data_IF_202785388075
#
_entry.id   IF_202785388075
#
_cell.length_a   1.000
_cell.length_b   1.000
_cell.length_c   1.000
_cell.angle_alpha   90.00
_cell.angle_beta   90.00
_cell.angle_gamma   90.00
#
_symmetry.space_group_name_H-M   'P 1'
#
loop_
_entity.id
_entity.type
_entity.pdbx_description
1 polymer ?
#
# COMPACT_ATOMS: atom_id res chain seq x y z
N UNK A 1 -3.88 -46.73 13.66
CA UNK A 1 -4.01 -45.81 12.19
C UNK A 1 -4.17 -44.57 12.36
N UNK A 2 -2.45 -43.62 11.91
CA UNK A 2 -2.38 -42.45 11.93
C UNK A 2 -3.15 -41.56 11.08
N UNK A 3 -4.22 -40.96 11.21
CA UNK A 3 -4.79 -39.81 10.27
C UNK A 3 -3.73 -39.01 9.23
N UNK A 4 -3.22 -38.94 8.78
CA UNK A 4 -2.41 -37.77 7.93
C UNK A 4 -3.36 -36.88 7.30
N UNK A 5 -3.41 -35.45 8.56
CA UNK A 5 -4.03 -34.44 7.93
C UNK A 5 -2.69 -33.65 7.44
N UNK A 6 -3.69 -33.13 6.06
CA UNK A 6 -2.76 -32.01 5.01
C UNK A 6 -2.78 -30.93 4.96
N UNK A 7 -1.61 -30.09 5.84
CA UNK A 7 -1.45 -28.85 5.85
C UNK A 7 -2.20 -27.89 4.73
N UNK A 8 -3.43 -27.50 4.80
CA UNK A 8 -3.92 -26.39 4.13
C UNK A 8 -3.43 -25.04 4.66
N UNK A 9 -2.31 -24.53 3.89
CA UNK A 9 -2.10 -22.73 3.95
C UNK A 9 -3.27 -21.92 3.87
N UNK A 10 -3.73 -21.78 4.61
CA UNK A 10 -4.86 -20.69 4.56
C UNK A 10 -3.80 -18.92 4.15
N UNK A 11 -2.84 -19.39 2.56
CA UNK A 11 -2.16 -18.04 2.52
C UNK A 11 -3.58 -16.71 2.29
N UNK A 12 -3.67 -15.99 3.31
CA UNK A 12 -4.45 -14.98 3.53
C UNK A 12 -3.25 -14.11 1.96
N UNK A 13 -3.39 -14.79 1.11
CA UNK A 13 -3.50 -13.64 -0.50
C UNK A 13 -4.37 -12.67 -0.12
N UNK A 14 -3.80 -11.28 0.72
CA UNK A 14 -4.39 -9.84 0.80
C UNK A 14 -4.22 -9.95 -0.87
N UNK A 15 -4.74 -10.32 -1.99
CA UNK A 15 -5.27 -9.58 -2.91
C UNK A 15 -6.11 -8.43 -2.47
N UNK A 16 -5.89 -7.62 -2.80
CA UNK A 16 -7.06 -6.45 -2.69
C UNK A 16 -8.45 -7.03 -3.58
N UNK A 17 -9.17 -7.07 -3.16
CA UNK A 17 -10.73 -7.04 -3.34
C UNK A 17 -11.54 -6.09 -2.00
N UNK A 18 -11.59 -5.14 -1.85
CA UNK A 18 -12.25 -4.09 -0.69
C UNK A 18 -13.13 -4.48 0.16
N UNK A 19 -12.20 -5.11 1.77
CA UNK A 19 -12.71 -3.63 2.78
C UNK A 19 -11.85 -4.04 3.50
N UNK A 20 -11.04 -2.57 3.92
CA UNK A 20 -10.50 -2.10 5.27
C UNK A 20 -9.41 -2.65 6.15
N UNK A 21 -8.18 -2.56 5.47
CA UNK A 21 -6.70 -2.72 5.96
C UNK A 21 -5.69 -3.00 5.17
N UNK A 22 -5.27 -2.48 4.42
CA UNK A 22 -4.64 -0.82 4.78
C UNK A 22 -4.79 -0.34 3.50
N UNK A 23 -6.17 1.11 3.19
CA UNK A 23 -5.90 1.57 1.87
C UNK A 23 -4.57 2.70 1.91
N UNK A 24 -3.81 2.64 1.62
CA UNK A 24 -2.89 3.60 1.50
C UNK A 24 -3.82 5.23 1.99
N UNK A 25 -3.29 5.65 3.11
CA UNK A 25 -3.89 7.01 3.62
C UNK A 25 -3.96 8.32 2.81
N UNK A 26 -5.28 8.57 2.68
CA UNK A 26 -4.59 9.77 1.90
C UNK A 26 -4.31 11.13 2.76
N UNK A 27 -3.49 11.70 2.38
CA UNK A 27 -2.53 12.81 3.51
C UNK A 27 -3.37 14.10 2.98
N UNK A 28 -3.89 14.19 1.46
CA UNK A 28 -4.35 15.55 1.09
C UNK A 28 -5.87 15.81 2.19
N UNK A 29 -6.09 17.30 2.48
CA UNK A 29 -6.83 17.63 3.18
C UNK A 29 -7.86 19.10 2.44
N UNK A 30 -8.52 19.41 3.12
CA UNK A 30 -8.95 20.83 2.68
C UNK A 30 -9.01 21.24 1.13
N UNK A 31 -9.43 20.27 0.15
CA UNK A 31 -9.03 20.28 -1.01
C UNK A 31 -10.29 21.52 -1.51
N UNK A 32 -9.52 22.63 -2.57
CA UNK A 32 -10.99 23.61 -2.58
C UNK A 32 -10.40 23.96 -4.06
N UNK A 33 -11.13 24.18 -4.59
CA UNK A 33 -11.21 24.67 -6.34
C UNK A 33 -11.60 25.94 -6.77
N UNK A 34 -11.02 26.88 -7.56
CA UNK A 34 -11.44 27.92 -7.93
C UNK A 34 -11.24 28.16 -9.41
N UNK A 35 -11.94 28.83 -10.31
CA UNK A 35 -12.48 28.70 -11.61
C UNK A 35 -11.49 30.25 -12.08
N UNK A 36 -9.78 30.08 -12.26
CA UNK A 36 -9.53 31.21 -13.01
C UNK A 36 -9.67 31.60 -14.46
N UNK A 37 -9.54 32.78 -14.97
CA UNK A 37 -9.30 33.38 -15.91
C UNK A 37 -10.64 32.85 -17.00
N UNK A 38 -11.46 31.43 -16.76
CA UNK A 38 -12.62 30.71 -17.51
C UNK A 38 -11.64 29.71 -18.27
N UNK A 39 -10.40 29.48 -18.23
CA UNK A 39 -9.88 28.26 -18.59
C UNK A 39 -9.04 27.31 -17.75
N UNK A 40 -8.46 27.94 -16.81
CA UNK A 40 -8.33 27.05 -15.54
C UNK A 40 -8.58 27.01 -14.02
N UNK A 41 -8.71 25.82 -13.43
CA UNK A 41 -8.77 25.12 -12.56
C UNK A 41 -7.87 25.37 -11.27
N UNK A 42 -7.67 26.34 -10.45
CA UNK A 42 -7.23 26.61 -9.45
C UNK A 42 -7.28 25.34 -8.20
N UNK A 43 -6.45 24.96 -7.78
CA UNK A 43 -6.96 23.56 -7.19
C UNK A 43 -5.89 23.79 -5.73
N UNK A 44 -6.54 24.01 -4.64
CA UNK A 44 -5.59 24.26 -3.36
C UNK A 44 -6.06 23.08 -2.27
N UNK A 45 -4.93 22.54 -1.63
CA UNK A 45 -4.99 21.50 -0.69
C UNK A 45 -3.76 21.65 0.26
N UNK A 46 -3.92 20.99 1.75
CA UNK A 46 -2.83 20.92 2.60
C UNK A 46 -2.83 19.10 2.70
N UNK A 47 -1.37 19.26 2.59
CA UNK A 47 -0.20 17.80 2.98
C UNK A 47 -0.04 18.05 3.86
N UNK A 48 -1.02 17.09 5.20
CA UNK A 48 -0.66 16.99 6.28
C UNK A 48 -0.12 15.71 6.65
N UNK A 49 1.33 15.89 6.89
CA UNK A 49 2.39 14.19 7.63
C UNK A 49 2.16 14.78 9.19
N UNK A 50 1.52 13.80 9.91
CA UNK A 50 1.84 13.87 11.69
C UNK A 50 2.84 14.17 12.08
N UNK A 51 4.20 13.70 11.07
CA UNK A 51 5.34 13.49 11.39
C UNK A 51 6.00 14.46 11.19
N UNK A 52 5.50 15.71 9.78
CA UNK A 52 6.27 16.53 9.09
C UNK A 52 7.14 15.94 8.11
N UNK A 53 7.81 14.78 7.97
CA UNK A 53 8.98 13.90 7.55
C UNK A 53 8.26 13.35 5.98
N UNK A 54 9.29 12.91 5.55
CA UNK A 54 8.97 12.32 4.18
C UNK A 54 8.74 12.92 2.52
N UNK A 55 8.66 12.52 2.10
CA UNK A 55 8.46 12.51 0.59
C UNK A 55 6.57 11.97 0.14
N UNK A 56 5.72 12.57 -0.18
CA UNK A 56 4.62 12.56 -0.61
C UNK A 56 4.58 11.93 -2.64
N UNK A 57 3.65 11.37 -3.15
CA UNK A 57 3.06 10.95 -4.67
C UNK A 57 1.48 11.85 -4.44
N UNK A 58 1.27 12.96 -5.40
CA UNK A 58 -0.08 13.66 -4.71
C UNK A 58 -0.28 13.16 -6.68
N UNK A 59 -1.74 12.91 -6.55
CA UNK A 59 -2.41 12.06 -7.51
C UNK A 59 -3.92 13.51 -8.09
N UNK A 60 -4.18 14.22 -8.81
CA UNK A 60 -5.33 14.73 -8.97
C UNK A 60 -6.72 13.18 -9.93
N UNK A 61 -7.98 13.25 -9.42
CA UNK A 61 -9.13 12.49 -10.14
C UNK A 61 -9.67 14.17 -10.09
N UNK A 62 -9.81 13.72 -11.47
CA UNK A 62 -10.97 14.66 -12.01
C UNK A 62 -12.63 13.27 -12.61
N UNK A 63 -13.73 13.92 -12.33
CA UNK A 63 -14.82 13.06 -12.63
C UNK A 63 -16.14 14.13 -13.12
N UNK A 64 -16.40 13.68 -14.18
CA UNK A 64 -17.62 14.60 -14.97
C UNK A 64 -18.82 13.33 -14.81
N UNK A 65 -20.16 13.42 -14.18
CA UNK A 65 -21.09 12.77 -14.44
C UNK A 65 -20.93 11.34 -14.07
N UNK A 66 -19.92 11.05 -13.46
CA UNK A 66 -19.66 10.11 -12.66
C UNK A 66 -18.10 9.22 -13.64
N UNK A 67 -18.17 10.01 -15.06
CA UNK A 67 -17.01 9.34 -15.55
C UNK A 67 -15.37 10.17 -15.29
N UNK A 68 -14.94 9.57 -15.74
CA UNK A 68 -13.15 10.01 -15.23
C UNK A 68 -12.71 10.94 -16.22
N UNK A 69 -12.16 12.34 -15.66
CA UNK A 69 -11.76 13.04 -17.00
C UNK A 69 -10.56 13.33 -17.16
N UNK A 70 -9.71 13.05 -18.22
CA UNK A 70 -8.07 13.51 -18.16
C UNK A 70 -8.09 14.78 -17.34
N UNK A 71 -6.41 14.58 -16.99
CA UNK A 71 -5.75 16.13 -15.91
C UNK A 71 -4.27 15.65 -17.11
N UNK A 72 -4.35 15.45 -18.38
CA UNK A 72 -2.74 15.99 -18.66
C UNK A 72 -2.02 16.79 -18.72
N UNK A 73 -3.15 17.87 -18.36
CA UNK A 73 -2.49 19.19 -18.89
C UNK A 73 -2.77 20.75 -17.06
N UNK A 74 -2.31 19.32 -16.25
CA UNK A 74 -2.65 20.17 -14.58
C UNK A 74 -1.14 19.79 -14.35
N UNK A 75 -0.55 21.18 -13.77
CA UNK A 75 0.90 20.90 -13.21
C UNK A 75 0.70 21.87 -11.19
N UNK A 76 2.01 21.65 -10.58
CA UNK A 76 2.32 22.35 -9.55
C UNK A 76 2.22 21.88 -8.86
N UNK A 77 2.10 21.29 -7.46
CA UNK A 77 2.09 20.17 -6.42
C UNK A 77 1.85 18.99 -6.84
N UNK A 78 2.11 18.15 -7.65
CA UNK A 78 1.33 17.26 -8.27
C UNK A 78 2.64 16.05 -8.93
N UNK A 79 2.57 15.11 -8.60
CA UNK A 79 3.14 13.68 -8.94
C UNK A 79 4.04 13.99 -7.91
N UNK A 80 5.50 13.24 -7.95
CA UNK A 80 5.84 12.64 -6.54
C UNK A 80 6.99 13.86 -5.79
N UNK A 81 7.63 13.15 -4.83
CA UNK A 81 8.75 14.01 -4.14
C UNK A 81 8.23 15.64 -3.73
N UNK A 82 6.37 15.51 -3.48
CA UNK A 82 5.89 16.38 -3.20
C UNK A 82 6.21 16.38 -1.63
N UNK A 83 7.01 17.78 -0.96
CA UNK A 83 7.20 18.08 1.09
C UNK A 83 5.63 18.07 1.44
N UNK A 84 5.22 18.04 2.77
CA UNK A 84 4.12 17.96 3.53
C UNK A 84 4.64 19.94 3.36
N UNK A 85 2.79 20.31 3.97
CA UNK A 85 2.51 21.70 3.66
C UNK A 85 0.82 22.19 3.91
N UNK A 86 0.54 23.08 3.84
CA UNK A 86 -0.18 23.63 4.23
C UNK A 86 -0.24 24.40 2.18
N UNK A 87 -1.81 24.59 1.84
CA UNK A 87 -1.85 25.56 0.85
C UNK A 87 -0.98 25.38 -0.28
N UNK A 88 -1.08 23.92 -0.86
CA UNK A 88 -0.44 23.56 -2.16
C UNK A 88 -1.37 23.76 -2.79
N UNK A 89 -0.62 23.94 -3.95
CA UNK A 89 -1.39 23.94 -5.11
C UNK A 89 -1.21 22.88 -6.54
N UNK A 90 -2.22 23.30 -7.10
CA UNK A 90 -1.98 22.47 -8.92
C UNK A 90 -3.34 23.49 -9.70
N UNK A 91 -2.55 23.90 -10.53
CA UNK A 91 -3.17 24.61 -11.63
C UNK A 91 -3.19 23.30 -12.98
N UNK A 92 -4.59 23.34 -13.51
CA UNK A 92 -4.99 22.58 -14.75
C UNK A 92 -5.69 23.51 -15.64
N UNK A 93 -5.23 23.13 -16.68
CA UNK A 93 -5.84 23.86 -17.78
C UNK A 93 -6.60 22.92 -18.44
N UNK A 94 -7.57 22.80 -18.14
CA UNK A 94 -8.80 22.00 -18.33
C UNK A 94 -9.47 22.03 -19.84
N UNK A 95 -8.81 23.18 -20.56
CA UNK A 95 -9.62 23.05 -21.95
C UNK A 95 -9.06 22.55 -22.60
N UNK A 96 -7.98 21.95 -22.51
CA UNK A 96 -6.64 21.18 -23.01
C UNK A 96 -7.21 19.55 -23.01
N UNK A 97 -7.98 19.11 -22.02
CA UNK A 97 -8.81 18.01 -21.43
C UNK A 97 -10.12 17.95 -21.61
N UNK A 98 -10.53 19.07 -21.35
CA UNK A 98 -12.27 18.90 -21.44
C UNK A 98 -12.87 20.02 -21.84
N UNK A 99 -14.08 19.95 -22.03
CA UNK A 99 -14.36 20.92 -23.11
C UNK A 99 -15.99 21.19 -22.60
N UNK A 100 -16.52 20.25 -21.52
CA UNK A 100 -18.00 20.47 -21.11
C UNK A 100 -17.92 21.32 -19.88
N UNK A 101 -18.66 21.87 -19.54
CA UNK A 101 -19.01 22.67 -18.14
C UNK A 101 -18.31 22.46 -17.03
N UNK A 102 -17.16 23.03 -16.50
CA UNK A 102 -16.23 22.67 -15.22
C UNK A 102 -16.94 22.96 -13.85
N UNK A 103 -18.20 23.32 -14.17
CA UNK A 103 -19.05 23.98 -12.74
C UNK A 103 -19.07 21.88 -12.23
N UNK A 104 -19.67 21.55 -12.83
CA UNK A 104 -20.34 19.84 -12.70
C UNK A 104 -19.15 18.84 -12.69
N UNK A 105 -17.70 19.49 -12.77
CA UNK A 105 -16.73 18.31 -12.60
C UNK A 105 -16.26 18.53 -10.86
N UNK A 106 -15.79 17.32 -10.46
CA UNK A 106 -15.37 16.92 -9.09
C UNK A 106 -13.93 16.72 -9.25
N UNK A 107 -13.48 17.43 -8.27
CA UNK A 107 -11.88 16.98 -8.20
C UNK A 107 -11.73 15.93 -6.84
N UNK A 108 -10.70 15.44 -6.95
CA UNK A 108 -10.29 14.78 -5.91
C UNK A 108 -8.85 14.80 -5.69
N UNK A 109 -7.94 14.70 -4.80
CA UNK A 109 -6.55 14.99 -4.17
C UNK A 109 -6.35 14.18 -3.57
N UNK A 110 -5.30 12.97 -4.35
CA UNK A 110 -4.83 11.89 -2.97
C UNK A 110 -3.61 12.41 -3.17
N UNK A 111 -2.99 12.20 -1.58
CA UNK A 111 -1.71 12.22 -1.55
C UNK A 111 -0.79 11.08 -0.56
N UNK A 112 0.03 10.40 -1.04
CA UNK A 112 0.39 9.42 -0.25
C UNK A 112 1.68 9.42 -0.19
N UNK A 113 2.25 8.69 1.32
CA UNK A 113 3.39 8.47 1.27
C UNK A 113 4.66 7.89 0.82
N UNK A 114 5.37 8.46 0.20
CA UNK A 114 6.77 7.51 -0.48
C UNK A 114 7.56 6.73 0.49
N UNK A 115 7.49 5.27 -0.35
CA UNK A 115 8.82 4.73 0.69
C UNK A 115 7.95 4.46 2.09
N UNK A 116 7.02 3.67 1.85
CA UNK A 116 6.19 3.17 2.73
C UNK A 116 6.05 1.53 2.68
N UNK A 117 7.14 1.18 4.24
CA UNK A 117 7.17 -0.09 3.93
C UNK A 117 5.83 -0.87 3.83
N UNK A 118 6.26 -2.01 2.61
CA UNK A 118 5.08 -2.93 2.08
C UNK A 118 6.09 -3.95 2.42
N UNK A 119 5.15 -4.54 3.68
CA UNK A 119 5.50 -6.33 3.87
C UNK A 119 5.14 -6.70 2.92
N UNK A 120 5.43 -7.87 2.18
CA UNK A 120 5.10 -8.56 0.96
C UNK A 120 5.98 -9.80 1.18
N UNK A 121 5.42 -11.01 0.97
CA UNK A 121 6.07 -12.64 1.18
C UNK A 121 5.38 -13.27 0.19
N UNK A 122 6.50 -14.51 -0.01
CA UNK A 122 5.86 -15.75 -0.80
C UNK A 122 6.39 -17.22 -0.18
N UNK A 123 5.40 -18.19 -0.70
CA UNK A 123 5.97 -19.84 0.02
C UNK A 123 6.52 -20.32 -1.11
N UNK A 124 7.74 -19.82 -1.32
CA UNK A 124 9.29 -20.67 -2.10
C UNK A 124 9.12 -21.83 -2.27
N UNK A 125 8.85 -22.77 -1.44
CA UNK A 125 8.98 -24.39 -1.45
C UNK A 125 8.25 -24.95 -0.13
N UNK A 126 7.54 -25.92 0.01
CA UNK A 126 6.74 -26.66 0.52
C UNK A 126 7.43 -28.08 0.33
N UNK A 127 8.03 -28.92 1.36
CA UNK A 127 9.04 -30.18 1.63
C UNK A 127 7.38 -31.41 1.98
N UNK A 128 7.97 -32.60 1.39
CA UNK A 128 7.12 -33.73 1.87
C UNK A 128 5.36 -33.14 1.21
N UNK A 129 5.21 -32.56 0.14
CA UNK A 129 4.31 -32.13 -0.51
C UNK A 129 3.17 -31.53 0.68
N UNK A 130 3.78 -30.77 1.74
CA UNK A 130 3.22 -30.49 2.71
C UNK A 130 2.55 -31.18 4.20
N UNK A 131 2.88 -33.11 3.98
CA UNK A 131 2.73 -33.64 5.18
C UNK A 131 4.07 -33.25 6.28
N UNK A 132 3.30 -33.32 7.46
CA UNK A 132 4.63 -32.92 8.64
C UNK A 132 5.15 -34.27 8.73
N UNK A 133 6.81 -34.26 9.06
CA UNK A 133 7.42 -33.13 9.19
C UNK A 133 7.28 -32.28 7.77
N UNK A 134 7.46 -31.30 7.43
CA UNK A 134 7.36 -30.55 6.63
C UNK A 134 8.22 -29.14 6.88
N UNK A 135 9.31 -28.36 6.03
CA UNK A 135 9.76 -27.79 5.88
C UNK A 135 9.17 -26.68 4.58
N UNK A 136 9.04 -25.43 5.07
CA UNK A 136 8.42 -24.29 4.75
C UNK A 136 9.69 -23.02 4.47
N UNK A 137 9.92 -23.09 3.07
CA UNK A 137 10.68 -21.66 2.89
C UNK A 137 10.07 -20.69 2.48
N UNK A 138 10.11 -19.31 2.71
CA UNK A 138 9.73 -17.85 2.28
C UNK A 138 10.83 -16.74 1.84
N UNK A 139 10.36 -16.76 0.50
CA UNK A 139 10.93 -15.65 0.13
C UNK A 139 9.84 -14.11 -0.05
N UNK A 140 11.07 -13.12 0.52
CA UNK A 140 10.45 -11.73 0.89
C UNK A 140 10.28 -11.04 -0.40
N UNK A 141 9.30 -10.25 -0.52
CA UNK A 141 8.83 -9.26 -1.57
C UNK A 141 8.60 -8.38 -0.92
N UNK A 142 9.20 -7.99 0.56
CA UNK A 142 8.93 -6.55 0.79
C UNK A 142 9.02 -5.09 0.47
N UNK A 143 9.45 -4.35 0.27
CA UNK A 143 9.41 -2.98 -0.39
C UNK A 143 9.99 -1.76 0.72
N UNK A 144 10.83 -0.89 0.55
CA UNK A 144 11.30 0.11 0.90
C UNK A 144 11.34 -0.03 2.66
N UNK A 145 11.58 -1.34 3.07
CA UNK A 145 12.27 -1.95 4.12
C UNK A 145 13.28 -2.43 4.58
N UNK A 146 14.02 -2.51 5.54
CA UNK A 146 15.36 -3.36 5.89
C UNK A 146 15.18 -4.29 7.30
N UNK A 147 14.26 -4.07 7.86
CA UNK A 147 13.86 -5.16 8.84
C UNK A 147 13.03 -5.83 9.13
N UNK A 148 13.10 -7.09 9.26
CA UNK A 148 12.04 -8.32 9.31
C UNK A 148 11.22 -8.91 10.57
N UNK A 149 10.23 -9.15 10.91
CA UNK A 149 9.82 -10.17 12.01
C UNK A 149 9.09 -11.01 11.66
N UNK A 150 8.71 -12.21 11.32
CA UNK A 150 8.35 -13.16 10.85
C UNK A 150 7.44 -14.17 12.23
N UNK A 151 6.04 -14.55 12.22
CA UNK A 151 5.60 -15.47 12.98
C UNK A 151 4.97 -16.50 11.85
N UNK A 152 5.34 -17.80 12.15
CA UNK A 152 5.12 -19.14 11.56
C UNK A 152 3.81 -19.30 11.71
N UNK A 153 3.16 -18.90 12.78
CA UNK A 153 1.87 -19.29 13.70
C UNK A 153 1.88 -20.86 14.47
N UNK A 154 3.14 -21.53 14.53
CA UNK A 154 3.38 -22.21 15.37
C UNK A 154 3.81 -22.38 16.32
N UNK A 155 3.01 -22.24 17.44
CA UNK A 155 3.85 -21.78 18.58
C UNK A 155 4.06 -23.39 19.20
N UNK A 156 4.09 -24.23 19.20
CA UNK A 156 4.56 -25.81 19.37
C UNK A 156 6.47 -26.04 19.26
N UNK A 157 6.34 -24.80 18.30
CA UNK A 157 8.29 -24.64 18.02
C UNK A 157 8.86 -24.18 18.92
N UNK A 158 8.02 -22.90 19.71
CA UNK A 158 8.42 -22.21 20.57
C UNK A 158 9.38 -21.19 20.44
N UNK A 159 10.59 -21.22 20.74
CA UNK A 159 11.50 -19.63 20.78
C UNK A 159 11.49 -19.65 18.58
N UNK A 160 11.49 -20.64 17.69
CA UNK A 160 11.65 -20.92 16.41
C UNK A 160 10.26 -20.98 16.00
N UNK A 161 8.96 -20.02 16.53
CA UNK A 161 8.23 -20.01 15.71
C UNK A 161 8.36 -18.23 15.02
N UNK A 162 9.68 -17.91 15.61
CA UNK A 162 9.81 -16.38 15.27
C UNK A 162 10.89 -16.46 14.27
N UNK A 163 11.12 -15.50 13.54
CA UNK A 163 12.47 -15.31 12.74
C UNK A 163 13.01 -14.06 12.63
N UNK A 164 13.92 -13.10 12.55
CA UNK A 164 14.18 -12.13 11.95
C UNK A 164 14.74 -11.87 10.89
N UNK A 165 15.32 -13.09 10.14
CA UNK A 165 15.74 -13.21 9.09
C UNK A 165 15.10 -12.58 7.77
N UNK A 166 15.89 -11.88 6.23
CA UNK A 166 15.28 -11.82 5.36
C UNK A 166 14.48 -12.57 4.80
N UNK A 167 14.82 -14.08 4.78
CA UNK A 167 14.28 -15.16 3.75
C UNK A 167 14.50 -16.39 4.35
N UNK A 168 13.39 -16.49 5.64
CA UNK A 168 13.49 -17.75 6.73
C UNK A 168 13.37 -18.92 6.45
N UNK A 169 13.51 -20.35 6.58
CA UNK A 169 12.63 -21.79 6.49
C UNK A 169 12.09 -21.92 7.95
N UNK A 170 10.99 -22.50 7.60
CA UNK A 170 10.59 -23.12 8.79
C UNK A 170 9.91 -24.28 8.98
N UNK A 171 10.33 -25.51 9.54
CA UNK A 171 9.85 -26.76 9.84
C UNK A 171 8.53 -27.14 10.65
N UNK A 172 7.57 -27.12 10.18
CA UNK A 172 6.33 -27.96 10.76
C UNK A 172 6.50 -29.39 11.50
N UNK A 173 6.61 -29.58 12.82
CA UNK A 173 6.84 -30.87 12.89
C UNK A 173 5.39 -31.67 13.13
N UNK A 174 4.27 -31.01 12.96
CA UNK A 174 2.74 -31.60 13.28
C UNK A 174 2.19 -31.18 12.53
N UNK A 175 0.94 -31.77 11.89
CA UNK A 175 0.15 -31.36 10.49
C UNK A 175 -1.10 -30.44 10.93
N UNK A 176 -1.54 -29.84 10.63
CA UNK A 176 -2.39 -28.17 10.90
C UNK A 176 -2.73 -27.23 9.65
N UNK A 177 -3.33 -26.19 10.47
CA UNK A 177 -3.55 -25.07 9.91
C UNK A 177 -2.62 -23.90 10.22
N UNK A 178 -1.71 -22.97 9.94
CA UNK A 178 -0.98 -21.90 10.65
C UNK A 178 -1.49 -20.73 9.54
N UNK A 179 -1.39 -19.40 10.49
CA UNK A 179 -1.27 -18.37 9.76
C UNK A 179 0.34 -17.19 9.63
N UNK A 180 1.07 -17.69 8.70
CA UNK A 180 2.17 -16.97 9.23
C UNK A 180 1.85 -14.99 8.89
N UNK A 181 2.79 -14.41 9.44
CA UNK A 181 2.27 -13.21 9.22
C UNK A 181 4.03 -12.73 9.61
N UNK A 182 4.30 -11.84 8.30
CA UNK A 182 5.47 -11.19 8.56
C UNK A 182 5.34 -9.34 8.66
N UNK A 183 6.13 -8.87 10.00
CA UNK A 183 6.26 -7.48 10.03
C UNK A 183 7.38 -6.87 9.75
N UNK A 184 7.11 -6.28 7.94
CA UNK A 184 9.00 -5.60 7.92
C UNK A 184 8.62 -4.25 8.40
N UNK A 185 9.88 -3.60 8.25
CA UNK A 185 10.07 -2.13 8.96
C UNK A 185 11.35 -1.38 8.13
N UNK A 186 11.67 -0.43 8.57
CA UNK A 186 12.29 0.92 8.37
C UNK A 186 13.23 1.33 9.13
N UNK A 187 13.84 1.30 9.46
CA UNK A 187 14.79 2.21 10.87
C UNK A 187 15.70 2.74 10.10
N UNK A 188 15.58 3.32 8.77
CA UNK A 188 16.98 3.81 8.47
C UNK A 188 16.18 5.72 8.32
N UNK A 189 14.88 5.86 9.74
CA UNK A 189 15.03 7.73 9.40
C UNK A 189 15.60 8.40 10.24
#
# INVERSE_FOLDING_TARGET
MKKNIKLTFLALISFFMVCRGTAQENFASHVVTNVSDGEKLLISYDLVSPDGSGLFTVVLFATYKGAQVKTTSAYGDLGNSISPGTEKAIVWYFKDDFSENISDVKVEVFAYKENEPQAIFEIASISNNGYAPCEVTFINKSVYTNEYQWNFGDPSSSAANLSFEKEPKHVYQKGGVYTISLIARNSQT
#
